data_IF_225751273991
#
_entry.id   IF_225751273991
#
_cell.length_a   1.000
_cell.length_b   1.000
_cell.length_c   1.000
_cell.angle_alpha   90.00
_cell.angle_beta   90.00
_cell.angle_gamma   90.00
#
_symmetry.space_group_name_H-M   'P 1'
#
loop_
_entity.id
_entity.type
_entity.pdbx_description
1 polymer ?
#
# COMPACT_ATOMS: atom_id res chain seq x y z
N UNK A 1 -5.25 2.04 -20.08
CA UNK A 1 -6.20 0.61 -19.97
C UNK A 1 -6.23 -0.05 -18.77
N UNK A 2 -7.52 -0.04 -17.75
CA UNK A 2 -7.51 -0.46 -16.69
C UNK A 2 -6.89 -1.84 -16.64
N UNK A 3 -6.27 -2.47 -15.41
CA UNK A 3 -5.83 -3.47 -15.47
C UNK A 3 -7.05 -4.44 -14.46
N UNK A 4 -7.43 -5.35 -14.55
CA UNK A 4 -8.26 -6.20 -13.97
C UNK A 4 -7.11 -6.90 -12.95
N UNK A 5 -7.86 -6.73 -11.41
CA UNK A 5 -7.06 -7.62 -10.39
C UNK A 5 -7.80 -8.81 -9.60
N UNK A 6 -7.55 -9.72 -9.38
CA UNK A 6 -8.10 -10.96 -9.12
C UNK A 6 -7.85 -11.09 -7.39
N UNK A 7 -8.39 -11.36 -6.77
CA UNK A 7 -7.86 -11.23 -5.29
C UNK A 7 -9.00 -12.63 -4.68
N UNK A 8 -8.42 -13.08 -3.62
CA UNK A 8 -9.21 -13.85 -2.34
C UNK A 8 -9.91 -12.51 -1.53
N UNK A 9 -10.87 -13.18 -0.85
CA UNK A 9 -11.20 -12.06 0.29
C UNK A 9 -10.17 -12.08 1.59
N UNK A 10 -8.99 -13.02 1.78
CA UNK A 10 -8.18 -12.84 2.45
C UNK A 10 -6.85 -12.08 1.83
N UNK A 11 -6.48 -12.12 0.50
CA UNK A 11 -6.07 -10.82 0.15
C UNK A 11 -6.41 -9.31 0.01
N UNK A 12 -7.57 -9.60 0.06
CA UNK A 12 -8.19 -8.18 -0.44
C UNK A 12 -7.82 -7.29 1.26
N UNK A 13 -8.19 -7.97 1.99
CA UNK A 13 -7.90 -7.51 3.55
C UNK A 13 -6.70 -7.15 3.84
N UNK A 14 -5.91 -7.86 3.51
CA UNK A 14 -4.31 -7.70 3.44
C UNK A 14 -4.14 -6.25 3.19
N UNK A 15 -4.27 -6.44 1.88
CA UNK A 15 -4.07 -4.76 1.07
C UNK A 15 -4.75 -4.00 2.01
N UNK A 16 -6.11 -4.08 2.03
CA UNK A 16 -6.48 -2.85 2.73
C UNK A 16 -5.86 -2.37 4.17
N UNK A 17 -4.93 -3.45 4.81
CA UNK A 17 -4.47 -2.96 5.89
C UNK A 17 -3.60 -2.57 5.55
N UNK A 18 -2.64 -3.10 4.59
CA UNK A 18 -1.50 -2.10 4.03
C UNK A 18 -1.51 -1.13 3.56
N UNK A 19 -2.62 -0.55 2.92
CA UNK A 19 -3.04 0.51 2.35
C UNK A 19 -2.78 1.26 3.61
N UNK A 20 -4.12 1.29 4.50
CA UNK A 20 -3.97 2.00 5.59
C UNK A 20 -3.01 2.14 6.57
N UNK A 21 -2.18 1.27 6.91
CA UNK A 21 -0.87 1.41 7.49
C UNK A 21 -0.26 2.37 6.93
N UNK A 22 0.10 2.19 5.44
CA UNK A 22 1.01 2.96 4.49
C UNK A 22 0.24 4.66 5.02
N UNK A 23 -0.71 4.94 4.78
CA UNK A 23 -1.31 6.02 4.68
C UNK A 23 -1.46 6.69 6.20
N UNK A 24 -1.12 6.09 7.28
CA UNK A 24 -1.19 6.66 8.69
C UNK A 24 0.18 7.01 9.33
N UNK A 25 0.58 5.37 9.42
CA UNK A 25 2.14 4.89 10.32
C UNK A 25 2.84 5.59 9.13
N UNK A 26 2.84 4.71 8.39
CA UNK A 26 4.53 5.50 7.58
C UNK A 26 4.45 6.55 6.67
N UNK A 27 2.92 7.53 6.71
CA UNK A 27 3.47 8.34 5.97
C UNK A 27 3.80 9.48 7.30
N UNK A 28 3.55 9.32 8.14
CA UNK A 28 4.13 9.89 9.46
C UNK A 28 5.51 10.02 9.35
N UNK A 29 6.24 8.31 9.23
CA UNK A 29 7.26 8.48 9.77
C UNK A 29 8.30 8.66 8.67
N UNK A 30 7.71 8.82 7.04
CA UNK A 30 8.58 9.38 6.07
C UNK A 30 8.85 11.00 6.09
N UNK A 31 7.36 11.50 6.82
CA UNK A 31 7.62 13.03 6.86
C UNK A 31 8.39 13.25 8.08
N UNK A 32 8.60 12.69 9.11
CA UNK A 32 9.60 13.01 10.11
C UNK A 32 10.88 12.83 9.49
N UNK A 33 10.97 11.58 8.70
CA UNK A 33 12.41 11.61 8.49
C UNK A 33 12.65 12.92 7.54
N UNK A 34 11.99 13.45 6.73
CA UNK A 34 12.08 14.56 5.43
C UNK A 34 12.28 15.39 6.72
N UNK A 35 11.96 15.53 7.94
CA UNK A 35 12.06 16.89 8.33
C UNK A 35 13.04 16.92 9.25
N UNK A 36 13.60 15.67 9.83
CA UNK A 36 15.02 15.41 10.50
C UNK A 36 16.28 15.60 9.57
N UNK A 37 15.82 15.63 8.27
CA UNK A 37 16.95 15.88 6.99
C UNK A 37 17.25 17.14 6.73
N UNK A 38 16.37 17.91 6.78
CA UNK A 38 16.05 19.25 6.57
C UNK A 38 17.03 20.15 7.63
N UNK A 39 16.88 19.33 8.69
CA UNK A 39 17.55 20.10 9.82
C UNK A 39 19.09 19.79 9.85
N UNK A 40 19.26 19.21 8.83
CA UNK A 40 21.16 18.60 8.66
C UNK A 40 21.97 19.84 7.99
N UNK A 41 20.59 20.85 7.42
CA UNK A 41 21.19 21.94 6.67
C UNK A 41 21.36 21.65 5.17
N UNK A 42 22.51 22.00 4.34
CA UNK A 42 22.25 22.42 2.60
C UNK A 42 21.80 21.32 2.64
N UNK A 43 20.61 21.06 1.80
CA UNK A 43 19.62 20.23 1.18
C UNK A 43 20.63 19.21 -0.35
N UNK A 44 21.68 20.43 -0.89
CA UNK A 44 22.22 19.90 -2.15
C UNK A 44 23.11 19.19 -1.91
N UNK A 45 23.89 18.76 -1.04
CA UNK A 45 24.25 17.85 -0.49
C UNK A 45 24.36 17.03 0.89
N UNK A 46 23.28 16.88 0.87
CA UNK A 46 22.40 16.24 1.73
C UNK A 46 21.86 14.91 1.76
N UNK A 47 22.75 13.64 2.23
CA UNK A 47 22.68 12.07 1.36
C UNK A 47 21.26 11.88 2.67
N UNK A 48 21.29 12.39 3.62
CA UNK A 48 19.72 12.18 4.42
C UNK A 48 18.80 12.38 3.77
N UNK A 49 18.64 13.68 3.34
CA UNK A 49 17.42 14.34 3.08
C UNK A 49 17.11 13.14 1.68
N UNK A 50 17.92 13.36 0.66
CA UNK A 50 18.23 12.22 -0.65
C UNK A 50 17.28 10.89 -0.11
N UNK A 51 17.88 10.41 0.17
CA UNK A 51 17.15 8.93 1.13
C UNK A 51 15.60 9.47 1.66
N UNK A 52 15.66 10.09 2.83
CA UNK A 52 14.32 10.84 2.82
C UNK A 52 12.97 10.22 1.73
N UNK A 53 13.48 11.41 0.78
CA UNK A 53 12.93 11.72 -0.34
C UNK A 53 12.23 10.53 -1.43
N UNK A 54 13.63 9.72 -1.43
CA UNK A 54 13.83 8.30 -1.93
C UNK A 54 12.11 7.56 -1.30
N UNK A 55 12.03 7.34 0.14
CA UNK A 55 11.98 6.54 0.78
C UNK A 55 9.87 6.65 0.32
N UNK A 56 10.21 8.49 0.19
CA UNK A 56 8.97 9.30 -0.22
C UNK A 56 8.06 8.85 -1.44
N UNK A 57 9.47 8.59 -2.28
CA UNK A 57 8.67 7.85 -3.57
C UNK A 57 8.37 6.37 -3.52
N UNK A 58 9.10 5.90 -2.54
CA UNK A 58 8.50 4.70 -3.04
C UNK A 58 7.21 4.28 -2.31
N UNK A 59 7.10 5.13 -0.72
CA UNK A 59 5.95 4.95 -0.54
C UNK A 59 4.91 5.61 -1.00
N UNK A 60 4.73 6.56 -1.72
CA UNK A 60 3.72 6.97 -2.64
C UNK A 60 3.18 5.94 -3.92
N UNK A 61 4.13 5.62 -4.03
CA UNK A 61 4.34 4.66 -5.40
C UNK A 61 3.43 3.58 -4.83
N UNK A 62 3.99 2.89 -3.85
CA UNK A 62 2.63 1.84 -3.28
C UNK A 62 1.50 2.46 -2.93
N UNK A 63 1.15 3.26 -2.34
CA UNK A 63 -0.19 3.52 -2.29
C UNK A 63 -0.54 3.98 -3.61
N UNK A 64 -0.30 4.55 -4.80
CA UNK A 64 -1.09 4.33 -5.27
C UNK A 64 -0.97 3.22 -6.21
N UNK A 65 -0.37 2.30 -6.28
CA UNK A 65 -0.82 0.99 -6.87
C UNK A 65 -1.42 0.21 -5.95
N UNK A 66 -1.21 0.10 -4.50
CA UNK A 66 -2.81 -0.41 -4.03
C UNK A 66 -4.22 0.19 -4.12
N UNK A 67 -4.12 1.54 -4.42
CA UNK A 67 -5.40 2.17 -4.94
C UNK A 67 -5.71 1.82 -6.26
N UNK A 68 -5.04 1.35 -7.14
CA UNK A 68 -5.65 1.05 -8.44
C UNK A 68 -5.85 -0.61 -7.88
N UNK A 69 -5.29 -1.51 -7.48
CA UNK A 69 -5.82 -2.38 -7.22
C UNK A 69 -6.74 -2.63 -6.39
N UNK A 70 -7.22 -1.95 -5.41
CA UNK A 70 -8.48 -1.95 -4.54
C UNK A 70 -9.15 -1.18 -4.94
N UNK A 71 -9.45 -0.37 -6.48
CA UNK A 71 -10.02 0.20 -7.05
C UNK A 71 -10.72 -0.84 -8.55
N UNK A 72 -9.86 -2.02 -9.12
CA UNK A 72 -10.40 -2.73 -9.74
C UNK A 72 -10.33 -3.91 -9.84
N UNK A 73 -10.68 -4.47 -8.99
CA UNK A 73 -9.99 -5.69 -8.42
C UNK A 73 -11.84 -7.08 -8.30
N UNK A 74 -11.08 -8.20 -8.68
CA UNK A 74 -12.59 -9.00 -8.29
C UNK A 74 -12.33 -10.05 -7.61
N UNK A 75 -13.77 -10.67 -6.40
CA UNK A 75 -13.47 -11.50 -5.55
C UNK A 75 -13.48 -13.33 -6.27
N UNK A 76 -11.91 -13.76 -5.91
CA UNK A 76 -12.27 -15.32 -6.57
C UNK A 76 -12.58 -15.97 -5.10
N UNK A 77 -13.64 -16.89 -5.56
CA UNK A 77 -14.00 -17.68 -4.47
C UNK A 77 -13.18 -18.74 -4.51
N UNK A 78 -12.59 -19.35 -3.24
CA UNK A 78 -11.95 -20.34 -2.76
C UNK A 78 -12.58 -21.77 -3.02
N UNK A 79 -13.73 -21.70 -2.86
CA UNK A 79 -13.77 -22.83 -2.61
C UNK A 79 -15.36 -23.38 -3.01
N UNK A 80 -14.72 -23.41 -3.84
CA UNK A 80 -15.41 -23.36 -4.03
C UNK A 80 -15.66 -23.64 -4.16
N UNK A 81 -15.29 -23.88 -3.31
CA UNK A 81 -15.58 -24.88 -3.43
C UNK A 81 -16.16 -25.00 -2.84
N UNK A 82 -16.55 -25.12 -2.20
CA UNK A 82 -16.84 -25.27 -2.13
C UNK A 82 -17.46 -24.79 -1.52
N UNK A 83 -17.27 -25.04 -1.53
CA UNK A 83 -17.97 -24.58 -1.17
C UNK A 83 -18.34 -23.97 -0.55
N UNK A 84 -18.72 -24.73 -0.52
CA UNK A 84 -19.71 -23.57 -0.38
C UNK A 84 -19.75 -23.55 0.16
N UNK A 85 -19.76 -24.08 0.25
CA UNK A 85 -20.57 -23.54 0.57
C UNK A 85 -20.86 -23.73 1.12
N UNK A 86 -21.25 -23.96 1.36
CA UNK A 86 -21.81 -23.38 1.72
C UNK A 86 -21.36 -22.96 1.83
N UNK A 87 -22.10 -22.74 2.54
CA UNK A 87 -22.65 -22.57 2.47
C UNK A 87 -23.01 -21.94 1.97
N UNK A 88 -22.64 -22.31 1.96
CA UNK A 88 -23.44 -22.05 2.29
C UNK A 88 -23.92 -21.96 2.01
N UNK A 89 -23.78 -22.44 2.00
CA UNK A 89 -24.48 -21.76 2.49
C UNK A 89 -24.33 -21.64 1.98
N UNK A 90 -24.30 -21.97 2.20
CA UNK A 90 -24.21 -21.59 2.32
C UNK A 90 -24.49 -22.00 2.32
#
# INVERSE_FOLDING_TARGET
>A
MAKEYRLSAERLEELKQELTYLKTVREKEVAELIKEARSFGDLSENSEYDEAKNEQGKLYSRIAELDEILSNYTIIEEQETARDIVHVGN
#
